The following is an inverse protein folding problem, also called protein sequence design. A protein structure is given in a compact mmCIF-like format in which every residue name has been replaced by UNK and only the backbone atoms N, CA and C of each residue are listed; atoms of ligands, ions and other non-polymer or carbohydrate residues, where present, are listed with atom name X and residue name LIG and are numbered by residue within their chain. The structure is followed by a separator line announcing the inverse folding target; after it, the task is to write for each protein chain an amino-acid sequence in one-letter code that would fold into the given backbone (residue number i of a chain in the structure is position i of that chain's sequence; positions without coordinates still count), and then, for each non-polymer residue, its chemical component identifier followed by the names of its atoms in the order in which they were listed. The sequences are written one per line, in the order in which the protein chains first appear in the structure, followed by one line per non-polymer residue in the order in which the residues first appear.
data_IF_200069447491
#
_entry.id   IF_200069447491
#
_cell.length_a   1.000
_cell.length_b   1.000
_cell.length_c   1.000
_cell.angle_alpha   90.00
_cell.angle_beta   90.00
_cell.angle_gamma   90.00
#
_symmetry.space_group_name_H-M   'P 1'
#
loop_
_entity.id
_entity.type
_entity.pdbx_description
1 polymer ?
#
# COMPACT_ATOMS: atom_id res chain seq x y z
N UNK A 1 24.07 19.05 18.56
CA UNK A 1 23.40 17.46 18.55
C UNK A 1 22.58 17.85 19.87
N UNK A 2 20.90 17.88 19.51
CA UNK A 2 20.02 18.08 20.62
C UNK A 2 20.31 16.92 21.51
N UNK A 3 20.09 17.13 22.83
CA UNK A 3 20.10 16.03 23.79
C UNK A 3 18.96 14.66 23.37
N UNK A 4 19.35 13.40 23.54
CA UNK A 4 18.47 12.60 23.46
C UNK A 4 18.10 12.06 24.83
N UNK A 5 16.84 13.10 25.03
CA UNK A 5 16.22 12.91 25.95
C UNK A 5 15.17 11.82 25.62
N UNK A 6 16.32 10.61 26.40
CA UNK A 6 15.17 9.23 25.92
C UNK A 6 13.78 9.02 27.00
N UNK A 7 13.08 9.10 25.87
CA UNK A 7 11.67 8.74 25.85
C UNK A 7 11.67 7.54 25.62
N UNK A 8 10.66 6.53 26.67
CA UNK A 8 10.44 5.50 26.66
C UNK A 8 9.25 5.70 25.11
N UNK A 9 8.88 4.20 24.61
CA UNK A 9 8.13 3.80 23.68
C UNK A 9 6.70 4.47 23.59
N UNK A 10 5.93 4.18 25.32
CA UNK A 10 4.80 4.72 25.31
C UNK A 10 4.52 5.78 25.27
N UNK A 11 5.17 6.51 25.75
CA UNK A 11 5.41 7.95 25.51
C UNK A 11 5.50 8.84 24.14
N UNK A 12 6.59 8.04 23.17
CA UNK A 12 6.98 8.31 22.03
C UNK A 12 5.60 8.19 21.43
N UNK A 13 4.29 6.77 21.15
CA UNK A 13 3.57 6.80 20.85
C UNK A 13 2.31 7.34 20.79
N UNK A 14 2.32 7.91 22.22
CA UNK A 14 1.42 8.53 22.81
C UNK A 14 1.38 10.35 22.17
N UNK A 15 3.03 10.75 22.22
CA UNK A 15 3.32 11.88 21.35
C UNK A 15 2.42 12.18 19.89
N UNK A 16 3.28 11.12 19.36
CA UNK A 16 3.08 10.76 18.18
C UNK A 16 1.85 11.36 17.82
N UNK A 17 0.86 10.02 18.13
CA UNK A 17 -0.60 9.69 17.89
C UNK A 17 -1.35 11.48 18.20
N UNK A 18 -0.94 11.75 19.22
CA UNK A 18 -1.63 13.23 19.49
C UNK A 18 -1.07 14.18 18.73
N UNK A 19 0.35 14.25 17.96
CA UNK A 19 0.68 15.40 16.80
C UNK A 19 0.28 15.33 15.65
N UNK A 20 0.06 14.17 15.32
CA UNK A 20 -0.59 13.30 14.06
C UNK A 20 -1.94 13.67 14.18
N UNK A 21 -2.61 13.84 15.25
CA UNK A 21 -4.24 13.99 15.50
C UNK A 21 -4.41 15.38 15.23
N UNK A 22 -3.59 16.35 15.97
CA UNK A 22 -3.70 17.96 16.07
C UNK A 22 -3.35 18.11 14.59
N UNK A 23 -2.72 17.79 13.76
CA UNK A 23 -2.04 18.26 13.09
C UNK A 23 -2.87 18.21 11.18
N UNK A 24 -3.25 16.40 10.84
CA UNK A 24 -4.42 15.90 10.50
C UNK A 24 -5.92 15.63 10.49
N UNK A 25 -5.87 16.05 11.65
CA UNK A 25 -7.58 15.24 12.23
C UNK A 25 -7.64 14.04 12.26
N UNK A 26 -8.73 13.50 13.20
CA UNK A 26 -8.92 12.03 14.07
C UNK A 26 -8.73 11.03 12.37
N UNK A 27 -9.31 11.38 11.25
CA UNK A 27 -9.95 10.39 10.32
C UNK A 27 -8.70 10.54 9.28
N UNK A 28 -8.19 11.56 8.87
CA UNK A 28 -6.85 11.59 8.51
C UNK A 28 -5.56 10.52 9.13
N UNK A 29 -5.62 10.96 10.45
CA UNK A 29 -4.44 10.15 11.14
C UNK A 29 -4.76 8.57 11.32
N UNK A 30 -6.38 8.21 11.42
CA UNK A 30 -6.80 6.73 11.59
C UNK A 30 -6.25 6.47 10.02
N UNK A 31 -6.71 6.83 8.69
CA UNK A 31 -5.95 6.50 7.55
C UNK A 31 -3.99 6.41 7.50
N UNK A 32 -3.76 7.27 8.14
CA UNK A 32 -1.67 7.35 8.02
C UNK A 32 -1.61 6.30 8.80
N UNK A 33 -2.44 5.89 9.95
CA UNK A 33 -2.05 4.61 10.64
C UNK A 33 -1.74 3.08 9.97
N UNK A 34 -2.75 3.10 9.28
CA UNK A 34 -3.64 2.46 8.56
C UNK A 34 -2.98 1.96 7.04
N UNK A 35 -2.20 3.02 6.86
CA UNK A 35 -1.47 3.04 4.97
C UNK A 35 -0.20 1.80 5.38
N UNK A 36 0.37 1.75 6.60
CA UNK A 36 1.67 0.47 6.54
C UNK A 36 0.43 -0.43 6.75
N UNK A 37 -0.55 -0.84 6.99
CA UNK A 37 -1.04 -2.61 7.29
C UNK A 37 -1.11 -2.80 6.16
N UNK A 38 -1.25 -2.26 4.92
CA UNK A 38 -1.03 -2.83 3.52
C UNK A 38 0.13 -2.82 2.47
N UNK A 39 1.10 -4.13 3.41
CA UNK A 39 2.44 -4.57 2.48
C UNK A 39 1.98 -4.31 1.18
N UNK A 40 2.43 -3.29 0.00
CA UNK A 40 2.51 -3.29 -1.09
C UNK A 40 3.48 -4.12 -1.79
N UNK A 41 2.23 -5.28 -2.39
CA UNK A 41 3.00 -6.44 -3.43
C UNK A 41 3.92 -5.43 -4.50
N UNK A 42 5.05 -5.69 -4.54
CA UNK A 42 5.83 -5.18 -5.70
C UNK A 42 4.87 -5.69 -6.68
N UNK A 43 5.31 -4.16 -7.98
CA UNK A 43 4.15 -4.47 -9.01
C UNK A 43 4.57 -5.71 -10.33
N UNK A 44 5.89 -5.93 -9.85
CA UNK A 44 6.00 -6.91 -11.20
C UNK A 44 5.40 -8.48 -10.53
N UNK A 45 5.40 -8.98 -9.14
CA UNK A 45 5.20 -9.67 -8.35
C UNK A 45 3.54 -9.85 -8.40
N UNK A 46 2.51 -8.69 -8.27
CA UNK A 46 1.27 -8.63 -8.01
C UNK A 46 0.83 -8.67 -9.82
N UNK A 47 1.67 -8.07 -10.89
CA UNK A 47 1.70 -8.60 -12.18
C UNK A 47 1.13 -10.16 -12.67
N UNK A 48 2.72 -11.16 -11.92
CA UNK A 48 2.81 -11.90 -12.38
C UNK A 48 1.72 -13.33 -11.67
N UNK A 49 1.18 -12.52 -10.51
CA UNK A 49 0.12 -13.25 -9.45
C UNK A 49 -1.30 -13.06 -10.27
N UNK A 50 -1.67 -11.83 -11.10
CA UNK A 50 -2.83 -11.86 -12.21
C UNK A 50 -2.32 -12.44 -13.66
N UNK A 51 -1.40 -12.62 -13.72
CA UNK A 51 -1.40 -13.71 -15.10
C UNK A 51 -1.15 -14.74 -14.85
N UNK A 52 -0.81 -15.76 -13.57
CA UNK A 52 -1.01 -16.90 -13.34
C UNK A 52 -2.30 -17.23 -13.34
N UNK A 53 -3.74 -16.61 -13.11
CA UNK A 53 -4.71 -16.57 -12.90
C UNK A 53 -5.34 -16.52 -14.34
N UNK A 54 -4.55 -16.48 -15.70
CA UNK A 54 -5.49 -16.37 -16.97
C UNK A 54 -5.40 -17.83 -17.10
N UNK A 55 -6.38 -18.12 -17.84
CA UNK A 55 -6.10 -18.94 -19.37
C UNK A 55 -5.17 -18.51 -20.43
N UNK A 56 -3.95 -18.35 -20.65
CA UNK A 56 -3.50 -18.11 -21.80
C UNK A 56 -4.23 -18.47 -23.19
N UNK A 57 -4.99 -19.84 -23.14
CA UNK A 57 -5.64 -19.63 -24.55
C UNK A 57 -5.98 -18.78 -25.11
N UNK A 58 -7.23 -19.11 -23.94
CA UNK A 58 -8.43 -17.94 -24.04
C UNK A 58 -7.71 -16.33 -24.09
N UNK A 59 -7.19 -15.89 -23.31
CA UNK A 59 -6.48 -14.64 -23.81
C UNK A 59 -5.86 -13.89 -24.76
N UNK A 60 -5.18 -15.15 -25.33
CA UNK A 60 -4.25 -15.23 -26.47
C UNK A 60 -5.58 -15.03 -27.83
N UNK A 61 -6.36 -16.05 -27.87
CA UNK A 61 -7.51 -16.11 -28.54
C UNK A 61 -8.34 -14.86 -29.03
N UNK A 62 -8.98 -14.20 -27.76
CA UNK A 62 -9.74 -13.04 -27.61
C UNK A 62 -8.74 -12.03 -28.10
N UNK A 63 -7.46 -12.01 -28.04
CA UNK A 63 -6.72 -10.16 -28.33
C UNK A 63 -6.37 -10.64 -29.70
N UNK A 64 -6.05 -11.58 -30.06
CA UNK A 64 -5.20 -12.31 -31.82
C UNK A 64 -6.32 -12.43 -32.66
N UNK A 65 -7.56 -12.97 -32.39
CA UNK A 65 -8.50 -12.99 -32.89
C UNK A 65 -9.37 -11.15 -33.64
N UNK A 66 -9.62 -10.52 -32.22
CA UNK A 66 -9.69 -8.70 -32.20
C UNK A 66 -8.30 -8.60 -33.42
N UNK A 67 -7.60 -8.55 -33.25
CA UNK A 67 -6.35 -8.31 -34.47
C UNK A 67 -6.88 -8.32 -35.90
N UNK A 68 -7.66 -9.65 -35.84
CA UNK A 68 -7.94 -10.33 -37.11
C UNK A 68 -8.95 -9.21 -37.66
N UNK A 69 -9.42 -8.77 -37.31
CA UNK A 69 -10.56 -7.90 -37.78
C UNK A 69 -10.51 -5.93 -37.30
N UNK A 70 -9.50 -6.12 -37.14
CA UNK A 70 -9.20 -4.34 -37.36
C UNK A 70 -8.54 -4.41 -38.55
#
# INVERSE_FOLDING_TARGET
MRPNEYINEEELFNRAIRLLTEKLGPLETSRFLSIANRKRIESVKRHRQWQSKLNKGKVFKEIFDLVKHA
#
